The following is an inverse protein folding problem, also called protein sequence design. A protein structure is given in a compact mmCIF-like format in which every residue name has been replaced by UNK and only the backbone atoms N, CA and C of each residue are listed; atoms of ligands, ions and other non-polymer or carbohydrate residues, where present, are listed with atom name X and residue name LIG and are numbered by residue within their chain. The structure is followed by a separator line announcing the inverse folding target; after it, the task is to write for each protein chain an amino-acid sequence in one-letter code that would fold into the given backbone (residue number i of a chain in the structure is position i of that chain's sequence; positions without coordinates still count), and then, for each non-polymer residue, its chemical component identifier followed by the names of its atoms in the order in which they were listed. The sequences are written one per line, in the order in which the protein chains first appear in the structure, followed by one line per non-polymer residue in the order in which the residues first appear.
data_IF_186470783087
#
_entry.id   IF_186470783087
#
_cell.length_a   1.000
_cell.length_b   1.000
_cell.length_c   1.000
_cell.angle_alpha   90.00
_cell.angle_beta   90.00
_cell.angle_gamma   90.00
#
_symmetry.space_group_name_H-M   'P 1'
#
loop_
_entity.id
_entity.type
_entity.pdbx_description
1 polymer ?
2 polymer ?
3 non-polymer ?
#
# COMPACT_ATOMS: atom_id res chain seq x y z
N UNK A 1 -29.41 -7.71 -4.60
CA UNK A 1 -29.91 -9.08 -4.35
C UNK A 1 -30.07 -9.30 -2.83
N UNK A 2 -28.98 -9.21 -2.05
CA UNK A 2 -28.88 -9.78 -0.68
C UNK A 2 -28.03 -8.93 0.29
N UNK A 3 -27.82 -7.63 0.03
CA UNK A 3 -27.11 -6.68 0.93
C UNK A 3 -28.15 -5.90 1.73
N UNK A 4 -29.12 -5.35 1.01
CA UNK A 4 -30.34 -4.65 1.52
C UNK A 4 -31.02 -5.48 2.62
N UNK A 5 -30.85 -6.80 2.64
CA UNK A 5 -31.58 -7.72 3.56
C UNK A 5 -30.79 -7.93 4.86
N UNK A 6 -29.45 -7.98 4.79
CA UNK A 6 -28.58 -8.38 5.92
C UNK A 6 -27.89 -7.17 6.56
N UNK A 7 -27.76 -6.05 5.84
CA UNK A 7 -26.92 -4.88 6.22
C UNK A 7 -27.75 -3.60 6.29
N UNK A 8 -27.51 -2.80 7.35
CA UNK A 8 -28.12 -1.46 7.56
C UNK A 8 -27.03 -0.39 7.37
N UNK A 9 -27.24 0.52 6.42
CA UNK A 9 -26.38 1.69 6.16
C UNK A 9 -26.38 2.60 7.40
N UNK A 10 -25.29 3.36 7.60
CA UNK A 10 -25.16 4.39 8.65
C UNK A 10 -24.34 5.57 8.07
N UNK A 11 -23.53 6.25 8.88
CA UNK A 11 -22.98 7.60 8.57
C UNK A 11 -21.82 7.47 7.57
N UNK A 12 -21.61 8.50 6.75
CA UNK A 12 -20.54 8.51 5.71
C UNK A 12 -19.17 8.59 6.39
N UNK A 13 -18.22 7.76 5.93
CA UNK A 13 -16.80 7.72 6.38
C UNK A 13 -15.89 8.42 5.36
N UNK A 14 -16.26 8.43 4.07
CA UNK A 14 -15.52 9.12 3.00
C UNK A 14 -16.10 8.90 1.63
N UNK A 15 -15.71 9.74 0.66
CA UNK A 15 -16.07 9.67 -0.79
C UNK A 15 -14.88 9.15 -1.58
N UNK A 16 -15.06 8.92 -2.88
CA UNK A 16 -13.99 8.47 -3.79
C UNK A 16 -14.44 8.35 -5.25
N UNK A 17 -13.67 7.62 -6.05
CA UNK A 17 -13.89 7.39 -7.49
C UNK A 17 -15.23 6.68 -7.70
N UNK A 18 -16.32 7.45 -7.74
CA UNK A 18 -17.71 6.96 -7.89
C UNK A 18 -18.02 5.90 -6.82
N UNK A 19 -17.38 6.04 -5.66
CA UNK A 19 -17.61 5.23 -4.42
C UNK A 19 -18.02 6.16 -3.28
N UNK A 20 -18.68 5.59 -2.26
CA UNK A 20 -19.03 6.30 -1.00
C UNK A 20 -18.96 5.25 0.12
N UNK A 21 -18.00 5.40 1.04
CA UNK A 21 -17.86 4.46 2.19
C UNK A 21 -18.77 4.94 3.33
N UNK A 22 -19.69 4.09 3.78
CA UNK A 22 -20.50 4.28 5.00
C UNK A 22 -20.16 3.19 6.01
N UNK A 23 -20.25 3.52 7.31
CA UNK A 23 -20.33 2.50 8.39
C UNK A 23 -21.63 1.73 8.19
N UNK A 24 -21.61 0.41 8.32
CA UNK A 24 -22.82 -0.45 8.27
C UNK A 24 -22.75 -1.44 9.41
N UNK A 25 -23.89 -2.02 9.81
CA UNK A 25 -23.96 -3.21 10.69
C UNK A 25 -24.66 -4.33 9.92
N UNK A 26 -24.14 -5.55 10.03
CA UNK A 26 -24.87 -6.79 9.65
C UNK A 26 -25.91 -7.01 10.74
N UNK A 27 -27.18 -6.72 10.44
CA UNK A 27 -28.26 -6.51 11.45
C UNK A 27 -28.26 -7.67 12.45
N UNK A 28 -28.45 -8.89 11.94
CA UNK A 28 -28.69 -10.10 12.77
C UNK A 28 -27.46 -10.35 13.65
N UNK A 29 -26.28 -10.43 13.04
CA UNK A 29 -24.98 -10.56 13.74
C UNK A 29 -24.80 -9.40 14.74
N UNK A 30 -25.12 -8.18 14.32
CA UNK A 30 -24.96 -6.95 15.12
C UNK A 30 -23.60 -6.29 14.92
N UNK A 31 -22.64 -7.01 14.33
CA UNK A 31 -21.23 -6.56 14.10
C UNK A 31 -21.22 -5.40 13.10
N UNK A 32 -20.34 -4.42 13.29
CA UNK A 32 -20.26 -3.22 12.41
C UNK A 32 -19.04 -3.33 11.48
N UNK A 33 -19.22 -2.87 10.23
CA UNK A 33 -18.25 -2.93 9.12
C UNK A 33 -18.23 -1.59 8.37
N UNK A 34 -17.32 -1.48 7.39
CA UNK A 34 -17.28 -0.40 6.38
C UNK A 34 -17.79 -0.97 5.05
N UNK A 35 -18.85 -0.38 4.49
CA UNK A 35 -19.41 -0.76 3.18
C UNK A 35 -18.95 0.26 2.14
N UNK A 36 -18.04 -0.14 1.25
CA UNK A 36 -17.63 0.66 0.06
C UNK A 36 -18.71 0.51 -1.01
N UNK A 37 -19.51 1.55 -1.23
CA UNK A 37 -20.67 1.55 -2.17
C UNK A 37 -20.19 2.12 -3.50
N UNK A 38 -20.13 1.29 -4.55
CA UNK A 38 -19.61 1.66 -5.90
C UNK A 38 -20.78 1.77 -6.89
N UNK A 39 -20.75 2.80 -7.74
CA UNK A 39 -21.78 3.04 -8.79
C UNK A 39 -21.34 2.33 -10.09
N UNK A 40 -21.97 1.20 -10.41
CA UNK A 40 -21.75 0.38 -11.63
C UNK A 40 -22.01 1.22 -12.89
N UNK A 41 -23.08 2.02 -12.89
CA UNK A 41 -23.58 2.78 -14.08
C UNK A 41 -22.50 3.75 -14.59
N UNK A 42 -21.73 4.38 -13.68
CA UNK A 42 -20.76 5.45 -14.00
C UNK A 42 -19.33 4.90 -14.14
N UNK A 43 -19.14 3.58 -14.07
CA UNK A 43 -17.79 2.94 -14.12
C UNK A 43 -17.42 2.64 -15.58
N UNK A 44 -16.13 2.78 -15.90
CA UNK A 44 -15.52 2.42 -17.22
C UNK A 44 -15.47 0.90 -17.36
N UNK A 45 -15.23 0.41 -18.57
CA UNK A 45 -14.95 -1.02 -18.86
C UNK A 45 -13.80 -1.47 -17.95
N UNK A 46 -12.72 -0.66 -17.93
CA UNK A 46 -11.46 -0.95 -17.21
C UNK A 46 -11.69 -0.98 -15.71
N UNK A 47 -12.55 -0.10 -15.17
CA UNK A 47 -12.85 0.01 -13.72
C UNK A 47 -13.56 -1.25 -13.21
N UNK A 48 -14.45 -1.84 -14.00
CA UNK A 48 -15.16 -3.11 -13.66
C UNK A 48 -14.14 -4.25 -13.51
N UNK A 49 -13.16 -4.31 -14.40
CA UNK A 49 -12.11 -5.37 -14.42
C UNK A 49 -11.36 -5.32 -13.07
N UNK A 50 -11.05 -4.10 -12.59
CA UNK A 50 -10.32 -3.84 -11.32
C UNK A 50 -11.19 -4.29 -10.15
N UNK A 51 -12.42 -3.77 -10.07
CA UNK A 51 -13.42 -4.12 -9.03
C UNK A 51 -13.44 -5.64 -8.86
N UNK A 52 -13.60 -6.39 -9.96
CA UNK A 52 -13.61 -7.88 -9.98
C UNK A 52 -12.29 -8.42 -9.45
N UNK A 53 -11.17 -7.82 -9.85
CA UNK A 53 -9.81 -8.23 -9.45
C UNK A 53 -9.62 -7.94 -7.95
N UNK A 54 -9.89 -6.70 -7.54
CA UNK A 54 -9.84 -6.24 -6.12
C UNK A 54 -10.60 -7.23 -5.25
N UNK A 55 -11.82 -7.61 -5.67
CA UNK A 55 -12.74 -8.53 -4.95
C UNK A 55 -12.11 -9.93 -4.85
N UNK A 56 -11.66 -10.47 -5.98
CA UNK A 56 -11.05 -11.82 -6.06
C UNK A 56 -9.79 -11.87 -5.19
N UNK A 57 -8.90 -10.88 -5.33
CA UNK A 57 -7.57 -10.86 -4.65
C UNK A 57 -7.80 -10.68 -3.15
N UNK A 58 -8.62 -9.71 -2.74
CA UNK A 58 -8.86 -9.39 -1.31
C UNK A 58 -9.40 -10.61 -0.56
N UNK A 59 -10.19 -11.46 -1.24
CA UNK A 59 -10.84 -12.67 -0.65
C UNK A 59 -9.79 -13.66 -0.15
N UNK A 60 -8.62 -13.73 -0.79
CA UNK A 60 -7.51 -14.66 -0.44
C UNK A 60 -6.87 -14.29 0.89
N UNK A 61 -6.95 -13.01 1.30
CA UNK A 61 -6.04 -12.41 2.32
C UNK A 61 -6.73 -12.33 3.68
N UNK A 62 -6.37 -13.23 4.60
CA UNK A 62 -6.70 -13.18 6.05
C UNK A 62 -5.42 -12.89 6.83
N UNK A 63 -5.24 -11.64 7.31
CA UNK A 63 -4.07 -11.22 8.12
C UNK A 63 -4.43 -10.02 8.97
N UNK A 64 -3.93 -9.93 10.22
CA UNK A 64 -4.22 -8.77 11.09
C UNK A 64 -3.77 -7.39 10.58
N UNK A 65 -2.81 -7.34 9.64
CA UNK A 65 -2.22 -6.09 9.08
C UNK A 65 -2.62 -5.93 7.62
N UNK A 66 -3.68 -6.61 7.20
CA UNK A 66 -4.41 -6.37 5.92
C UNK A 66 -5.85 -6.01 6.32
N UNK A 67 -6.46 -5.04 5.62
CA UNK A 67 -7.91 -4.72 5.77
C UNK A 67 -8.70 -5.89 5.15
N UNK A 68 -9.44 -6.61 5.99
CA UNK A 68 -10.21 -7.82 5.58
C UNK A 68 -11.44 -7.40 4.76
N UNK A 69 -11.64 -8.05 3.61
CA UNK A 69 -12.92 -8.07 2.86
C UNK A 69 -13.73 -9.27 3.36
N UNK A 70 -14.94 -9.02 3.87
CA UNK A 70 -15.83 -10.05 4.46
C UNK A 70 -16.88 -10.48 3.44
N UNK A 71 -17.18 -9.62 2.46
CA UNK A 71 -18.31 -9.84 1.53
C UNK A 71 -18.19 -8.86 0.36
N UNK A 72 -18.66 -9.28 -0.82
CA UNK A 72 -18.72 -8.49 -2.07
C UNK A 72 -20.04 -8.79 -2.76
N UNK A 73 -20.93 -7.81 -2.91
CA UNK A 73 -22.34 -8.01 -3.34
C UNK A 73 -22.67 -7.09 -4.52
N UNK A 74 -23.30 -7.66 -5.56
CA UNK A 74 -23.75 -6.95 -6.79
C UNK A 74 -25.28 -6.87 -6.81
N UNK A 75 -25.83 -5.67 -6.60
CA UNK A 75 -27.26 -5.32 -6.78
C UNK A 75 -27.37 -4.39 -8.00
N UNK A 76 -28.58 -3.98 -8.38
CA UNK A 76 -28.85 -3.18 -9.61
C UNK A 76 -28.14 -1.83 -9.50
N UNK A 77 -27.02 -1.66 -10.23
CA UNK A 77 -26.35 -0.37 -10.45
C UNK A 77 -25.38 0.01 -9.33
N UNK A 78 -25.29 -0.84 -8.29
CA UNK A 78 -24.53 -0.58 -7.04
C UNK A 78 -23.79 -1.86 -6.63
N UNK A 79 -22.49 -1.76 -6.36
CA UNK A 79 -21.65 -2.86 -5.82
C UNK A 79 -21.11 -2.48 -4.44
N UNK A 80 -21.21 -3.40 -3.48
CA UNK A 80 -20.86 -3.20 -2.05
C UNK A 80 -19.69 -4.12 -1.67
N UNK A 81 -18.54 -3.52 -1.35
CA UNK A 81 -17.41 -4.22 -0.67
C UNK A 81 -17.55 -4.01 0.84
N UNK A 82 -17.73 -5.11 1.59
CA UNK A 82 -17.87 -5.08 3.08
C UNK A 82 -16.49 -5.38 3.66
N UNK A 83 -15.92 -4.41 4.35
CA UNK A 83 -14.55 -4.46 4.93
C UNK A 83 -14.62 -4.38 6.46
N UNK A 84 -13.54 -4.80 7.13
CA UNK A 84 -13.23 -4.34 8.51
C UNK A 84 -13.47 -2.83 8.57
N UNK A 85 -14.06 -2.35 9.66
CA UNK A 85 -14.08 -0.90 9.99
C UNK A 85 -12.69 -0.50 10.46
N UNK A 86 -12.17 0.62 9.94
CA UNK A 86 -10.86 1.23 10.31
C UNK A 86 -11.11 2.73 10.51
N UNK A 87 -10.71 3.28 11.65
CA UNK A 87 -11.16 4.62 12.12
C UNK A 87 -9.95 5.53 12.42
N UNK A 88 -8.75 5.17 11.97
CA UNK A 88 -7.49 5.88 12.27
C UNK A 88 -6.97 6.67 11.09
N UNK A 89 -7.63 6.61 9.94
CA UNK A 89 -7.18 7.27 8.70
C UNK A 89 -5.91 6.66 8.13
N UNK A 90 -5.31 7.33 7.14
CA UNK A 90 -4.15 6.85 6.34
C UNK A 90 -2.86 7.06 7.12
N UNK A 91 -1.90 6.15 6.97
CA UNK A 91 -0.52 6.32 7.49
C UNK A 91 0.02 7.66 7.01
N UNK A 92 -0.35 8.08 5.79
CA UNK A 92 0.05 9.35 5.14
C UNK A 92 -0.23 10.55 6.05
N UNK A 93 -1.50 10.73 6.43
CA UNK A 93 -1.96 11.88 7.24
C UNK A 93 -1.25 11.87 8.59
N UNK A 94 -0.88 10.69 9.11
CA UNK A 94 -0.18 10.53 10.41
C UNK A 94 1.29 10.92 10.27
N UNK A 95 1.94 10.63 9.14
CA UNK A 95 3.36 11.01 8.89
C UNK A 95 3.42 12.54 8.73
N UNK A 96 2.42 13.12 8.05
CA UNK A 96 2.33 14.58 7.79
C UNK A 96 2.16 15.31 9.12
N UNK A 97 1.28 14.80 9.98
CA UNK A 97 0.89 15.41 11.28
C UNK A 97 2.03 15.28 12.28
N UNK A 98 2.78 14.18 12.26
CA UNK A 98 3.91 13.92 13.18
C UNK A 98 5.24 14.26 12.51
N UNK A 99 5.19 14.65 11.22
CA UNK A 99 6.38 14.99 10.40
C UNK A 99 7.22 13.74 10.12
N UNK A 100 7.76 13.11 11.16
CA UNK A 100 8.55 11.85 11.08
C UNK A 100 8.35 11.00 12.35
N UNK A 101 8.80 9.76 12.30
CA UNK A 101 8.76 8.75 13.40
C UNK A 101 10.18 8.55 13.96
N UNK A 102 10.28 8.16 15.23
CA UNK A 102 11.50 7.59 15.86
C UNK A 102 11.88 6.29 15.14
N UNK A 103 13.12 5.82 15.33
CA UNK A 103 13.60 4.51 14.81
C UNK A 103 12.76 3.38 15.43
N UNK A 104 12.31 3.58 16.67
CA UNK A 104 11.47 2.63 17.43
C UNK A 104 10.15 2.44 16.69
N UNK A 105 9.47 3.54 16.37
CA UNK A 105 8.08 3.56 15.83
C UNK A 105 8.10 3.23 14.35
N UNK A 106 9.17 3.63 13.64
CA UNK A 106 9.46 3.29 12.24
C UNK A 106 9.65 1.77 12.08
N UNK A 107 10.37 1.14 13.03
CA UNK A 107 10.63 -0.32 13.05
C UNK A 107 9.31 -1.05 13.25
N UNK A 108 8.54 -0.69 14.28
CA UNK A 108 7.22 -1.28 14.60
C UNK A 108 6.28 -1.14 13.39
N UNK A 109 6.27 0.04 12.75
CA UNK A 109 5.40 0.38 11.60
C UNK A 109 5.74 -0.55 10.42
N UNK A 110 7.01 -0.54 9.99
CA UNK A 110 7.41 -1.25 8.74
C UNK A 110 7.36 -2.76 8.99
N UNK A 111 7.57 -3.21 10.23
CA UNK A 111 7.48 -4.64 10.60
C UNK A 111 6.08 -5.15 10.27
N UNK A 112 5.04 -4.42 10.64
CA UNK A 112 3.63 -4.78 10.36
C UNK A 112 3.42 -4.78 8.84
N UNK A 113 3.87 -3.72 8.17
CA UNK A 113 3.82 -3.56 6.68
C UNK A 113 4.48 -4.78 6.02
N UNK A 114 5.65 -5.21 6.49
CA UNK A 114 6.42 -6.35 5.90
C UNK A 114 5.67 -7.67 6.13
N UNK A 115 4.99 -7.83 7.27
CA UNK A 115 4.17 -9.04 7.56
C UNK A 115 2.92 -9.05 6.67
N UNK A 116 2.36 -7.87 6.36
CA UNK A 116 1.24 -7.73 5.39
C UNK A 116 1.71 -8.16 4.00
N UNK A 117 2.84 -7.60 3.55
CA UNK A 117 3.45 -7.87 2.21
C UNK A 117 3.83 -9.34 2.11
N UNK A 118 4.37 -9.93 3.19
CA UNK A 118 4.83 -11.34 3.22
C UNK A 118 3.63 -12.28 3.02
N UNK A 119 2.54 -12.02 3.74
CA UNK A 119 1.27 -12.78 3.57
C UNK A 119 0.85 -12.68 2.09
N UNK A 120 0.77 -11.45 1.56
CA UNK A 120 0.36 -11.19 0.17
C UNK A 120 1.17 -12.11 -0.74
N UNK A 121 2.49 -12.10 -0.59
CA UNK A 121 3.44 -12.83 -1.47
C UNK A 121 3.22 -14.34 -1.38
N UNK A 122 3.07 -14.88 -0.16
CA UNK A 122 2.88 -16.33 0.11
C UNK A 122 1.54 -16.81 -0.48
N UNK A 123 0.59 -15.90 -0.70
CA UNK A 123 -0.70 -16.20 -1.39
C UNK A 123 -0.61 -15.86 -2.88
N UNK A 124 0.59 -15.55 -3.39
CA UNK A 124 0.81 -15.19 -4.81
C UNK A 124 0.08 -13.90 -5.18
N UNK A 125 0.12 -12.89 -4.31
CA UNK A 125 -0.36 -11.51 -4.60
C UNK A 125 0.84 -10.57 -4.53
N UNK A 126 1.06 -9.80 -5.59
CA UNK A 126 1.94 -8.60 -5.60
C UNK A 126 1.02 -7.38 -5.60
N UNK A 127 1.26 -6.45 -4.67
CA UNK A 127 0.40 -5.25 -4.42
C UNK A 127 0.61 -4.20 -5.52
N UNK A 128 1.87 -3.83 -5.75
CA UNK A 128 2.33 -2.92 -6.85
C UNK A 128 2.11 -1.45 -6.50
N UNK A 129 1.44 -1.14 -5.37
CA UNK A 129 1.02 0.24 -5.05
C UNK A 129 1.15 0.53 -3.55
N UNK A 130 2.22 0.03 -2.91
CA UNK A 130 2.53 0.34 -1.49
C UNK A 130 2.85 1.83 -1.37
N UNK A 131 2.11 2.54 -0.52
CA UNK A 131 2.38 3.96 -0.17
C UNK A 131 1.59 4.34 1.08
N UNK A 132 2.05 5.36 1.86
CA UNK A 132 1.37 5.76 3.07
C UNK A 132 -0.14 5.98 2.87
N UNK A 133 -0.53 6.45 1.68
CA UNK A 133 -1.95 6.69 1.28
C UNK A 133 -2.78 5.40 1.34
N UNK A 134 -2.15 4.24 1.10
CA UNK A 134 -2.82 2.92 0.96
C UNK A 134 -2.64 2.08 2.23
N UNK A 135 -1.96 2.61 3.24
CA UNK A 135 -1.91 2.01 4.61
C UNK A 135 -2.88 2.81 5.50
N UNK A 136 -3.73 2.12 6.25
CA UNK A 136 -4.70 2.75 7.18
C UNK A 136 -4.36 2.29 8.60
N UNK A 137 -4.76 3.07 9.61
CA UNK A 137 -4.58 2.74 11.05
C UNK A 137 -5.92 2.28 11.64
N UNK A 138 -5.92 1.16 12.35
CA UNK A 138 -7.11 0.47 12.92
C UNK A 138 -8.04 1.49 13.57
N UNK A 139 -7.51 2.29 14.51
CA UNK A 139 -8.28 3.29 15.32
C UNK A 139 -7.40 4.52 15.57
N UNK A 140 -7.98 5.54 16.21
CA UNK A 140 -7.29 6.80 16.61
C UNK A 140 -6.41 6.56 17.85
N UNK A 141 -6.45 5.36 18.45
CA UNK A 141 -5.81 5.01 19.75
C UNK A 141 -4.29 4.88 19.59
N UNK A 142 -3.60 4.59 20.71
CA UNK A 142 -2.12 4.39 20.79
C UNK A 142 -1.77 3.03 20.16
N UNK A 143 -0.65 2.99 19.41
CA UNK A 143 -0.06 1.76 18.83
C UNK A 143 -1.05 0.94 18.04
N UNK A 144 -2.06 1.58 17.44
CA UNK A 144 -3.08 0.94 16.56
C UNK A 144 -2.37 0.27 15.38
N UNK A 145 -2.85 -0.91 14.97
CA UNK A 145 -2.26 -1.74 13.91
C UNK A 145 -2.32 -0.99 12.57
N UNK A 146 -1.23 -1.02 11.82
CA UNK A 146 -1.18 -0.54 10.40
C UNK A 146 -1.76 -1.66 9.53
N UNK A 147 -2.76 -1.34 8.71
CA UNK A 147 -3.48 -2.32 7.85
C UNK A 147 -3.37 -1.89 6.38
N UNK A 148 -2.80 -2.76 5.54
CA UNK A 148 -2.66 -2.56 4.08
C UNK A 148 -4.05 -2.61 3.42
N UNK A 149 -4.28 -1.76 2.43
CA UNK A 149 -5.57 -1.56 1.75
C UNK A 149 -5.35 -1.30 0.25
N UNK A 150 -6.43 -0.98 -0.47
CA UNK A 150 -6.44 -0.57 -1.90
C UNK A 150 -5.67 -1.61 -2.72
N UNK A 151 -6.32 -2.74 -3.04
CA UNK A 151 -5.75 -3.82 -3.88
C UNK A 151 -6.29 -3.71 -5.31
N UNK A 152 -6.71 -2.50 -5.70
CA UNK A 152 -7.25 -2.19 -7.03
C UNK A 152 -6.25 -2.42 -8.16
N UNK A 153 -4.95 -2.33 -7.86
CA UNK A 153 -3.84 -2.49 -8.83
C UNK A 153 -3.05 -3.78 -8.59
N UNK A 154 -3.51 -4.64 -7.66
CA UNK A 154 -2.81 -5.89 -7.27
C UNK A 154 -2.97 -6.95 -8.35
N UNK A 155 -1.96 -7.81 -8.50
CA UNK A 155 -1.89 -8.90 -9.51
C UNK A 155 -1.64 -10.22 -8.79
N UNK A 156 -2.07 -11.33 -9.38
CA UNK A 156 -1.77 -12.70 -8.90
C UNK A 156 -0.53 -13.20 -9.65
N UNK A 157 0.40 -13.84 -8.94
CA UNK A 157 1.61 -14.46 -9.55
C UNK A 157 1.64 -15.96 -9.21
N UNK A 158 2.09 -16.77 -10.18
CA UNK A 158 2.33 -18.24 -10.01
C UNK A 158 3.77 -18.44 -9.56
N UNK A 159 3.96 -18.83 -8.29
CA UNK A 159 5.28 -19.04 -7.69
C UNK A 159 6.13 -17.79 -7.77
N UNK A 160 7.35 -17.90 -8.33
CA UNK A 160 8.34 -16.81 -8.46
C UNK A 160 8.46 -16.37 -9.92
N UNK A 161 7.50 -16.73 -10.77
CA UNK A 161 7.54 -16.50 -12.24
C UNK A 161 7.34 -15.01 -12.53
N UNK A 162 8.42 -14.32 -12.92
CA UNK A 162 8.39 -12.89 -13.33
C UNK A 162 7.70 -12.78 -14.70
N UNK A 163 7.16 -11.60 -15.00
CA UNK A 163 6.47 -11.26 -16.26
C UNK A 163 6.25 -9.74 -16.32
N UNK A 164 6.02 -9.21 -17.51
CA UNK A 164 5.58 -7.82 -17.70
C UNK A 164 4.07 -7.75 -17.44
N UNK A 165 3.68 -7.37 -16.22
CA UNK A 165 2.27 -7.27 -15.75
C UNK A 165 1.70 -5.87 -16.03
N UNK A 166 2.49 -4.97 -16.63
CA UNK A 166 2.04 -3.65 -17.09
C UNK A 166 2.60 -2.53 -16.23
N UNK A 167 2.57 -1.30 -16.74
CA UNK A 167 2.99 -0.06 -16.04
C UNK A 167 1.83 0.42 -15.17
N UNK A 168 1.98 0.26 -13.85
CA UNK A 168 0.93 0.47 -12.84
C UNK A 168 1.58 0.80 -11.48
N UNK A 169 0.96 1.73 -10.76
CA UNK A 169 1.41 2.17 -9.42
C UNK A 169 1.44 3.67 -9.31
N UNK A 170 2.37 4.18 -8.51
CA UNK A 170 2.48 5.61 -8.12
C UNK A 170 3.91 6.06 -8.40
N UNK A 171 4.10 7.04 -9.31
CA UNK A 171 5.43 7.41 -9.80
C UNK A 171 6.55 7.35 -8.75
N UNK A 172 6.37 8.03 -7.61
CA UNK A 172 7.40 8.13 -6.56
C UNK A 172 7.81 6.78 -6.01
N UNK A 173 6.93 5.77 -6.08
CA UNK A 173 7.07 4.48 -5.36
C UNK A 173 7.38 3.32 -6.32
N UNK A 174 7.34 3.57 -7.63
CA UNK A 174 7.58 2.54 -8.67
C UNK A 174 9.02 2.03 -8.59
N UNK A 175 9.24 0.78 -9.00
CA UNK A 175 10.55 0.08 -8.99
C UNK A 175 11.29 0.35 -10.30
N UNK A 176 12.63 0.27 -10.33
CA UNK A 176 13.39 0.37 -11.58
C UNK A 176 12.96 -0.63 -12.67
N UNK A 177 12.68 -1.88 -12.31
CA UNK A 177 12.30 -2.95 -13.29
C UNK A 177 11.03 -2.51 -14.04
N UNK A 178 10.06 -1.91 -13.36
CA UNK A 178 8.81 -1.38 -14.01
C UNK A 178 9.19 -0.20 -14.91
N UNK A 179 10.03 0.71 -14.41
CA UNK A 179 10.50 1.90 -15.17
C UNK A 179 11.29 1.44 -16.41
N UNK A 180 12.00 0.32 -16.32
CA UNK A 180 12.82 -0.27 -17.42
C UNK A 180 11.94 -1.18 -18.30
N UNK A 181 10.63 -1.26 -18.02
CA UNK A 181 9.68 -2.22 -18.66
C UNK A 181 10.33 -3.62 -18.70
N UNK A 182 10.79 -4.11 -17.55
CA UNK A 182 11.31 -5.50 -17.38
C UNK A 182 10.18 -6.38 -16.88
N UNK A 183 10.24 -7.71 -17.08
CA UNK A 183 9.39 -8.63 -16.32
C UNK A 183 9.71 -8.42 -14.84
N UNK A 184 8.67 -8.38 -14.00
CA UNK A 184 8.79 -8.09 -12.55
C UNK A 184 7.91 -9.05 -11.77
N UNK A 185 7.94 -8.94 -10.44
CA UNK A 185 7.07 -9.70 -9.54
C UNK A 185 7.18 -9.19 -8.11
N UNK A 186 7.31 -10.12 -7.17
CA UNK A 186 7.24 -9.87 -5.70
C UNK A 186 8.20 -8.76 -5.29
N UNK A 187 9.44 -8.69 -5.83
CA UNK A 187 10.41 -7.70 -5.37
C UNK A 187 9.96 -6.22 -5.47
N UNK A 188 9.01 -5.89 -6.35
CA UNK A 188 8.56 -4.47 -6.57
C UNK A 188 7.98 -3.90 -5.27
N UNK A 189 7.25 -4.71 -4.51
CA UNK A 189 6.65 -4.31 -3.22
C UNK A 189 7.75 -3.94 -2.22
N UNK A 190 8.92 -4.57 -2.32
CA UNK A 190 10.04 -4.33 -1.36
C UNK A 190 10.77 -3.02 -1.67
N UNK A 191 10.79 -2.58 -2.94
CA UNK A 191 11.30 -1.24 -3.31
C UNK A 191 10.40 -0.17 -2.69
N UNK A 192 9.09 -0.34 -2.78
CA UNK A 192 8.08 0.60 -2.23
C UNK A 192 8.29 0.69 -0.72
N UNK A 193 8.53 -0.46 -0.07
CA UNK A 193 8.78 -0.56 1.39
C UNK A 193 10.01 0.27 1.73
N UNK A 194 11.08 0.14 0.95
CA UNK A 194 12.26 1.03 1.00
C UNK A 194 11.83 2.49 1.09
N UNK A 195 11.08 2.97 0.09
CA UNK A 195 10.61 4.38 0.01
C UNK A 195 9.83 4.71 1.28
N UNK A 196 8.97 3.81 1.75
CA UNK A 196 8.11 4.10 2.93
C UNK A 196 9.03 4.27 4.15
N UNK A 197 10.01 3.39 4.35
CA UNK A 197 10.91 3.45 5.53
C UNK A 197 11.64 4.79 5.54
N UNK A 198 12.30 5.14 4.43
CA UNK A 198 12.99 6.44 4.25
C UNK A 198 12.05 7.58 4.69
N UNK A 199 10.83 7.63 4.13
CA UNK A 199 9.82 8.68 4.43
C UNK A 199 9.57 8.69 5.94
N UNK A 200 9.41 7.51 6.55
CA UNK A 200 9.05 7.36 7.99
C UNK A 200 10.07 8.08 8.88
N UNK A 201 11.36 8.03 8.52
CA UNK A 201 12.49 8.38 9.44
C UNK A 201 12.85 9.88 9.34
N UNK A 202 12.64 10.54 8.20
CA UNK A 202 12.96 11.99 8.06
C UNK A 202 11.76 12.79 7.54
N UNK A 203 10.67 12.11 7.14
CA UNK A 203 9.40 12.78 6.79
C UNK A 203 9.36 13.31 5.37
N UNK A 204 10.40 13.08 4.56
CA UNK A 204 10.42 13.39 3.11
C UNK A 204 10.89 12.15 2.33
N UNK A 205 10.52 12.02 1.03
CA UNK A 205 10.87 10.84 0.24
C UNK A 205 12.26 10.88 -0.38
N UNK A 206 12.85 9.70 -0.70
CA UNK A 206 14.22 9.63 -1.20
C UNK A 206 14.38 10.14 -2.64
N UNK A 207 13.33 10.03 -3.46
CA UNK A 207 13.32 10.42 -4.90
C UNK A 207 12.24 11.48 -5.13
N UNK A 208 12.63 12.66 -5.61
CA UNK A 208 11.69 13.71 -6.06
C UNK A 208 12.29 14.52 -7.20
N UNK A 209 11.41 15.03 -8.07
CA UNK A 209 11.68 16.09 -9.06
C UNK A 209 10.35 16.52 -9.68
N UNK A 210 10.23 17.82 -9.98
CA UNK A 210 9.06 18.42 -10.69
C UNK A 210 8.81 17.65 -11.99
N UNK A 211 9.89 17.24 -12.67
CA UNK A 211 9.87 16.58 -14.00
C UNK A 211 9.87 15.05 -13.81
N UNK A 212 8.78 14.38 -14.18
CA UNK A 212 8.56 12.92 -14.02
C UNK A 212 9.70 12.18 -14.74
N UNK A 213 10.20 12.72 -15.85
CA UNK A 213 11.35 12.17 -16.62
C UNK A 213 12.56 12.06 -15.68
N UNK A 214 12.84 13.10 -14.89
CA UNK A 214 14.04 13.17 -14.00
C UNK A 214 13.86 12.23 -12.81
N UNK A 215 12.68 12.26 -12.17
CA UNK A 215 12.30 11.38 -11.03
C UNK A 215 12.62 9.92 -11.38
N UNK A 216 12.24 9.50 -12.58
CA UNK A 216 12.44 8.12 -13.09
C UNK A 216 13.93 7.86 -13.32
N UNK A 217 14.69 8.85 -13.82
CA UNK A 217 16.16 8.77 -13.95
C UNK A 217 16.75 8.42 -12.59
N UNK A 218 16.46 9.25 -11.57
CA UNK A 218 16.93 9.04 -10.16
C UNK A 218 16.62 7.62 -9.72
N UNK A 219 15.37 7.18 -9.85
CA UNK A 219 14.89 5.88 -9.32
C UNK A 219 15.64 4.75 -10.05
N UNK A 220 15.74 4.83 -11.38
CA UNK A 220 16.43 3.80 -12.22
C UNK A 220 17.89 3.69 -11.80
N UNK A 221 18.51 4.85 -11.52
CA UNK A 221 19.92 5.00 -11.07
C UNK A 221 20.07 4.73 -9.56
N UNK A 222 18.96 4.60 -8.83
CA UNK A 222 18.96 4.53 -7.35
C UNK A 222 19.63 5.75 -6.72
N UNK A 223 19.46 6.92 -7.33
CA UNK A 223 20.07 8.20 -6.89
C UNK A 223 19.29 8.74 -5.69
N UNK A 224 19.54 8.17 -4.50
CA UNK A 224 19.11 8.72 -3.18
C UNK A 224 20.36 8.85 -2.31
N UNK A 225 20.26 9.54 -1.17
CA UNK A 225 21.36 9.65 -0.19
C UNK A 225 20.75 9.94 1.18
N UNK A 226 21.58 10.14 2.21
CA UNK A 226 21.16 10.35 3.62
C UNK A 226 21.67 11.71 4.12
N UNK A 227 21.14 12.83 3.58
CA UNK A 227 21.62 14.19 3.91
C UNK A 227 21.87 14.50 5.39
N UNK A 228 22.89 15.31 5.67
CA UNK A 228 23.12 15.95 7.00
C UNK A 228 22.23 17.19 7.11
N UNK A 229 21.75 17.59 8.31
CA UNK A 229 22.01 16.89 9.57
C UNK A 229 21.03 15.78 9.96
N UNK A 230 19.81 15.80 9.40
CA UNK A 230 18.66 14.97 9.87
C UNK A 230 19.01 13.48 9.91
N UNK A 231 19.88 12.99 9.01
CA UNK A 231 20.26 11.55 8.88
C UNK A 231 21.47 11.21 9.78
N UNK A 232 22.19 12.20 10.31
CA UNK A 232 23.49 12.01 11.02
C UNK A 232 23.32 11.13 12.26
N UNK A 233 22.20 11.27 13.00
CA UNK A 233 21.92 10.55 14.27
C UNK A 233 21.04 9.32 14.02
N UNK A 234 21.05 8.78 12.80
CA UNK A 234 20.22 7.60 12.40
C UNK A 234 21.18 6.42 12.23
N UNK A 235 20.85 5.27 12.84
CA UNK A 235 21.75 4.10 12.99
C UNK A 235 22.17 3.60 11.61
N UNK A 236 23.40 3.04 11.47
CA UNK A 236 23.86 2.51 10.19
C UNK A 236 23.06 1.27 9.77
N UNK A 237 22.43 0.58 10.74
CA UNK A 237 21.60 -0.64 10.50
C UNK A 237 20.24 -0.22 9.92
N UNK A 238 19.72 0.94 10.32
CA UNK A 238 18.51 1.54 9.70
C UNK A 238 18.78 1.78 8.21
N UNK A 239 19.88 2.48 7.90
CA UNK A 239 20.33 2.77 6.53
C UNK A 239 20.58 1.46 5.79
N UNK A 240 21.22 0.50 6.46
CA UNK A 240 21.59 -0.83 5.90
C UNK A 240 20.34 -1.49 5.32
N UNK A 241 19.22 -1.44 6.06
CA UNK A 241 17.94 -2.05 5.63
C UNK A 241 17.41 -1.32 4.40
N UNK A 242 17.43 0.01 4.42
CA UNK A 242 16.93 0.84 3.28
C UNK A 242 17.71 0.45 2.02
N UNK A 243 19.05 0.46 2.08
CA UNK A 243 19.94 0.10 0.93
C UNK A 243 19.55 -1.29 0.41
N UNK A 244 19.39 -2.24 1.32
CA UNK A 244 19.04 -3.65 0.99
C UNK A 244 17.65 -3.70 0.33
N UNK A 245 16.75 -2.79 0.69
CA UNK A 245 15.39 -2.66 0.08
C UNK A 245 15.47 -1.85 -1.24
N UNK A 246 16.24 -0.75 -1.26
CA UNK A 246 16.40 0.14 -2.44
C UNK A 246 17.58 -0.33 -3.29
N UNK A 247 17.63 -1.63 -3.59
CA UNK A 247 18.63 -2.28 -4.47
C UNK A 247 18.01 -2.37 -5.87
N UNK A 248 18.63 -1.73 -6.87
CA UNK A 248 18.06 -1.52 -8.24
C UNK A 248 17.92 -2.87 -8.96
N UNK A 249 18.76 -3.85 -8.63
CA UNK A 249 18.65 -5.24 -9.13
C UNK A 249 17.72 -6.03 -8.20
N UNK A 250 16.52 -6.44 -8.67
CA UNK A 250 15.54 -7.10 -7.82
C UNK A 250 16.01 -8.47 -7.30
N UNK A 251 16.93 -9.12 -8.03
CA UNK A 251 17.53 -10.43 -7.66
C UNK A 251 18.30 -10.30 -6.34
N UNK A 252 19.16 -9.29 -6.22
CA UNK A 252 19.98 -9.05 -5.00
C UNK A 252 19.17 -8.25 -3.98
N UNK A 253 17.93 -7.87 -4.33
CA UNK A 253 17.03 -7.07 -3.45
C UNK A 253 16.47 -7.99 -2.35
N UNK A 254 16.50 -7.50 -1.11
CA UNK A 254 16.02 -8.22 0.11
C UNK A 254 14.52 -8.52 -0.07
N UNK A 255 14.07 -9.63 0.53
CA UNK A 255 12.69 -10.16 0.45
C UNK A 255 11.96 -9.78 1.74
N UNK A 256 10.63 -9.92 1.77
CA UNK A 256 9.81 -9.67 2.97
C UNK A 256 10.27 -10.59 4.10
N UNK A 257 10.51 -11.87 3.81
CA UNK A 257 10.94 -12.88 4.81
C UNK A 257 12.27 -12.44 5.44
N UNK A 258 13.25 -12.07 4.58
CA UNK A 258 14.61 -11.63 4.98
C UNK A 258 14.49 -10.35 5.82
N UNK A 259 13.77 -9.35 5.30
CA UNK A 259 13.58 -8.00 5.89
C UNK A 259 13.08 -8.13 7.34
N UNK A 260 12.23 -9.12 7.60
CA UNK A 260 11.61 -9.38 8.94
C UNK A 260 12.65 -10.02 9.87
N UNK A 261 13.62 -10.75 9.32
CA UNK A 261 14.73 -11.37 10.09
C UNK A 261 15.86 -10.35 10.31
N UNK A 262 15.83 -9.18 9.65
CA UNK A 262 16.87 -8.11 9.76
C UNK A 262 16.97 -7.58 11.20
N UNK A 263 18.18 -7.48 11.78
CA UNK A 263 18.35 -7.13 13.19
C UNK A 263 17.65 -5.84 13.65
N UNK A 264 17.40 -4.91 12.73
CA UNK A 264 16.73 -3.62 13.02
C UNK A 264 15.21 -3.82 13.19
N UNK A 265 14.66 -4.92 12.65
CA UNK A 265 13.23 -5.31 12.84
C UNK A 265 13.14 -6.32 14.00
N UNK A 266 13.92 -7.42 13.93
CA UNK A 266 13.72 -8.69 14.69
C UNK A 266 13.83 -8.45 16.21
N UNK A 267 15.04 -8.22 16.73
CA UNK A 267 15.23 -7.74 18.13
C UNK A 267 15.10 -6.20 18.12
N UNK A 268 14.00 -5.69 18.68
CA UNK A 268 13.72 -4.23 18.82
C UNK A 268 13.58 -3.60 17.43
N UNK B 7 13.73 18.50 2.89
CA UNK B 7 14.46 18.74 1.60
C UNK B 7 13.45 18.67 0.44
N UNK B 8 12.94 17.47 0.13
CA UNK B 8 11.97 17.21 -0.97
C UNK B 8 10.54 17.49 -0.49
N UNK B 9 10.30 17.41 0.83
CA UNK B 9 8.95 17.48 1.48
C UNK B 9 8.05 16.37 0.94
N UNK B 10 6.97 16.05 1.67
CA UNK B 10 6.09 14.87 1.42
C UNK B 10 4.69 15.34 0.99
N UNK B 11 4.36 15.16 -0.29
CA UNK B 11 3.03 15.45 -0.88
C UNK B 11 2.39 14.13 -1.31
N UNK B 12 1.05 14.07 -1.40
CA UNK B 12 0.31 12.81 -1.73
C UNK B 12 0.37 12.57 -3.23
N UNK B 13 0.49 11.32 -3.65
CA UNK B 13 0.62 10.90 -5.06
C UNK B 13 -0.54 9.95 -5.38
N UNK B 14 -1.05 10.02 -6.62
CA UNK B 14 -2.22 9.23 -7.10
C UNK B 14 -1.74 7.97 -7.83
N UNK B 15 -2.60 6.94 -7.89
CA UNK B 15 -2.34 5.66 -8.57
C UNK B 15 -2.75 5.77 -10.04
N UNK B 16 -1.86 5.40 -10.96
CA UNK B 16 -2.12 5.26 -12.40
C UNK B 16 -2.16 3.75 -12.73
N UNK B 17 -3.04 3.35 -13.65
CA UNK B 17 -3.20 1.94 -14.09
C UNK B 17 -2.60 1.78 -15.49
N UNK B 18 -2.02 2.84 -16.06
CA UNK B 18 -1.30 2.84 -17.35
C UNK B 18 -0.13 3.83 -17.28
N UNK B 19 0.83 3.71 -18.21
CA UNK B 19 1.89 4.72 -18.41
C UNK B 19 1.24 6.00 -18.94
N UNK B 20 1.44 7.10 -18.22
CA UNK B 20 0.91 8.44 -18.58
C UNK B 20 2.05 9.45 -18.38
N UNK B 21 2.72 9.80 -19.48
CA UNK B 21 3.91 10.70 -19.55
C UNK B 21 3.53 12.10 -19.04
N UNK B 22 4.15 12.57 -17.97
CA UNK B 22 3.64 13.66 -17.09
C UNK B 22 4.65 14.81 -16.96
#
# INVERSE_FOLDING_TARGET
TRFTEEYQLFEELGKGAFSVVRRCVKVLAGQEYAAKIINTKKLSARDHQKLEREARICRLLKHPNIVRLHDSISEEGHHYLIFDLVTGGELFEDIVAREYYSEADASHCIQQILEAVLHCHQMGVVHRDLKPENLLLASKLKGAAVKLADFGLAIEVEGEQQAWFGFAGTPGYLSPEVLRKDPYGKPVDLWACGVILYILLVGYPPFWDEDQHRLYKQIKAGAYDFPSPEWDTVTPEAKDLINKMLTINPSKRITAAEALKHPWISHR
KAQKKNRNKLRRQHSYDTFVDL
#
